data_IF_916050282200
#
_entry.id   IF_916050282200
#
_cell.length_a   1.000
_cell.length_b   1.000
_cell.length_c   1.000
_cell.angle_alpha   90.00
_cell.angle_beta   90.00
_cell.angle_gamma   90.00
#
_symmetry.space_group_name_H-M   'P 1'
#
loop_
_entity.id
_entity.type
_entity.pdbx_description
1 polymer ?
#
# COMPACT_ATOMS: atom_id res chain seq x y z
N UNK A 1 -28.88 20.23 12.37
CA UNK A 1 -27.74 19.73 13.26
C UNK A 1 -26.05 19.63 12.27
N UNK A 2 -25.16 20.64 12.77
CA UNK A 2 -24.10 20.08 12.11
C UNK A 2 -23.38 18.66 12.18
N UNK A 3 -22.80 17.94 11.12
CA UNK A 3 -22.14 16.82 11.41
C UNK A 3 -20.95 17.15 11.67
N UNK A 4 -20.86 16.71 13.18
CA UNK A 4 -19.29 16.41 14.38
C UNK A 4 -18.09 16.35 13.01
N UNK A 5 -17.40 17.12 12.61
CA UNK A 5 -16.16 17.22 11.92
C UNK A 5 -15.54 15.55 12.52
N UNK A 6 -15.71 14.64 11.55
CA UNK A 6 -14.18 13.48 11.85
C UNK A 6 -13.14 14.29 12.08
N UNK A 7 -12.03 13.74 13.12
CA UNK A 7 -11.24 14.30 13.73
C UNK A 7 -9.85 13.00 12.33
N UNK A 8 -9.01 13.98 12.06
CA UNK A 8 -8.09 13.26 11.19
C UNK A 8 -7.27 11.90 11.25
N UNK A 9 -6.98 11.62 12.79
CA UNK A 9 -6.70 10.07 12.71
C UNK A 9 -7.77 9.29 12.98
N UNK A 10 -9.54 9.56 12.99
CA UNK A 10 -10.05 8.76 12.71
C UNK A 10 -9.97 8.18 11.39
N UNK A 11 -10.39 9.51 10.05
CA UNK A 11 -10.33 9.58 8.69
C UNK A 11 -9.34 8.31 8.17
N UNK A 12 -8.13 8.67 8.89
CA UNK A 12 -6.53 7.72 8.52
C UNK A 12 -7.12 6.38 8.95
N UNK A 13 -7.67 5.95 9.96
CA UNK A 13 -8.19 4.35 10.56
C UNK A 13 -9.09 3.84 9.71
N UNK A 14 -10.28 5.19 9.44
CA UNK A 14 -11.29 4.35 9.05
C UNK A 14 -10.54 3.68 7.01
N UNK A 15 -9.66 4.79 6.26
CA UNK A 15 -9.46 4.66 5.41
C UNK A 15 -8.51 3.51 4.91
N UNK A 16 -7.56 3.20 5.94
CA UNK A 16 -6.51 2.00 6.12
C UNK A 16 -7.65 0.59 6.43
N UNK A 17 -8.66 1.07 6.90
CA UNK A 17 -9.69 -0.17 6.86
C UNK A 17 -10.18 -0.81 6.08
N UNK A 18 -11.08 0.26 5.06
CA UNK A 18 -11.60 -0.10 3.90
C UNK A 18 -10.20 0.14 2.95
N UNK A 19 -9.58 0.07 2.31
CA UNK A 19 -8.31 -0.02 1.70
C UNK A 19 -7.76 -1.78 2.00
N UNK A 20 -7.87 -1.98 3.30
CA UNK A 20 -7.66 -3.70 3.62
C UNK A 20 -8.13 -4.20 3.35
N UNK A 21 -9.55 -3.80 3.29
CA UNK A 21 -10.28 -4.85 3.23
C UNK A 21 -11.03 -4.97 1.87
N UNK A 22 -10.60 -4.11 1.20
CA UNK A 22 -11.43 -3.98 -0.31
C UNK A 22 -9.56 -4.45 -0.89
N UNK A 23 -8.61 -4.36 -1.06
CA UNK A 23 -7.41 -5.21 -1.03
C UNK A 23 -7.62 -7.03 -1.20
N UNK A 24 -8.17 -6.97 0.03
CA UNK A 24 -8.01 -8.72 0.44
C UNK A 24 -8.92 -9.34 -0.28
N UNK A 25 -10.38 -8.33 -0.07
CA UNK A 25 -11.45 -9.30 -0.83
C UNK A 25 -11.23 -9.12 -2.04
N UNK A 26 -10.51 -8.27 -3.03
CA UNK A 26 -10.40 -8.30 -4.38
C UNK A 26 -9.07 -9.41 -4.77
N UNK A 27 -8.54 -9.38 -4.08
CA UNK A 27 -7.24 -11.02 -4.08
C UNK A 27 -8.02 -12.12 -3.92
N UNK A 28 -8.82 -12.18 -2.98
CA UNK A 28 -9.80 -13.53 -2.96
C UNK A 28 -10.55 -13.94 -4.19
N UNK A 29 -11.59 -12.75 -4.50
CA UNK A 29 -12.36 -12.95 -6.08
C UNK A 29 -11.60 -13.36 -6.95
N UNK A 30 -10.65 -12.18 -7.15
CA UNK A 30 -9.23 -12.92 -8.14
C UNK A 30 -8.92 -14.51 -8.14
N UNK A 31 -8.54 -14.83 -7.40
CA UNK A 31 -8.23 -16.22 -7.12
C UNK A 31 -9.27 -17.37 -7.42
N UNK A 32 -10.54 -17.17 -6.87
CA UNK A 32 -11.86 -17.37 -6.81
C UNK A 32 -12.36 -17.55 -8.40
N UNK A 33 -12.47 -16.76 -9.18
CA UNK A 33 -12.09 -16.51 -10.88
C UNK A 33 -11.59 -17.07 -11.43
N UNK A 34 -10.33 -17.53 -11.13
CA UNK A 34 -9.27 -17.58 -11.79
C UNK A 34 -9.46 -20.03 -11.74
N UNK A 35 -9.52 -19.79 -10.60
CA UNK A 35 -9.94 -21.30 -10.15
C UNK A 35 -11.07 -21.87 -11.02
N UNK A 36 -11.95 -20.73 -11.15
CA UNK A 36 -13.51 -21.74 -11.19
C UNK A 36 -13.19 -21.46 -13.20
N UNK A 37 -12.31 -20.91 -13.88
CA UNK A 37 -11.90 -21.17 -15.50
C UNK A 37 -13.29 -19.46 -15.46
N UNK A 38 -13.49 -18.75 -15.07
CA UNK A 38 -14.19 -17.85 -15.07
C UNK A 38 -13.55 -16.56 -15.63
N UNK A 39 -12.42 -16.41 -15.99
CA UNK A 39 -10.85 -15.62 -16.68
C UNK A 39 -10.74 -16.26 -17.91
N UNK A 40 -10.75 -15.37 -18.72
CA UNK A 40 -9.63 -15.73 -19.93
C UNK A 40 -8.18 -15.44 -19.90
N UNK A 41 -7.54 -16.78 -21.05
CA UNK A 41 -6.06 -16.60 -20.16
C UNK A 41 -5.37 -15.08 -19.80
N UNK A 42 -5.72 -14.19 -20.73
CA UNK A 42 -5.21 -13.07 -20.93
C UNK A 42 -6.05 -12.52 -19.32
N UNK A 43 -6.81 -12.47 -18.78
CA UNK A 43 -7.05 -12.16 -17.77
C UNK A 43 -7.04 -12.34 -16.77
N UNK A 44 -6.12 -13.67 -16.89
CA UNK A 44 -5.73 -14.56 -15.77
C UNK A 44 -4.61 -14.20 -15.37
N UNK A 45 -3.59 -14.30 -16.81
CA UNK A 45 -1.81 -13.78 -16.87
C UNK A 45 -2.14 -11.67 -16.12
N UNK A 46 -2.64 -11.11 -16.17
CA UNK A 46 -2.82 -9.60 -15.78
C UNK A 46 -3.23 -10.16 -14.36
N UNK A 47 -4.35 -10.38 -14.08
CA UNK A 47 -5.33 -10.39 -12.80
C UNK A 47 -4.84 -11.52 -11.49
N UNK A 48 -4.49 -12.69 -11.47
CA UNK A 48 -3.79 -13.34 -10.74
C UNK A 48 -2.73 -12.83 -9.76
N UNK A 49 -1.94 -12.35 -10.81
CA UNK A 49 -0.57 -11.54 -9.94
C UNK A 49 -0.94 -10.27 -9.23
N UNK A 50 -2.46 -9.51 -9.45
CA UNK A 50 -2.24 -8.35 -8.87
C UNK A 50 -3.32 -8.78 -7.84
N UNK A 51 -4.10 -10.00 -7.73
CA UNK A 51 -4.80 -9.93 -6.59
C UNK A 51 -3.64 -11.03 -5.81
N UNK A 52 -2.72 -11.46 -5.68
CA UNK A 52 -1.70 -11.84 -4.86
C UNK A 52 -1.38 -10.15 -4.13
N UNK A 53 -1.06 -9.32 -5.09
CA UNK A 53 -0.34 -8.32 -4.55
C UNK A 53 -1.15 -7.72 -3.54
N UNK A 54 -1.96 -7.43 -4.66
CA UNK A 54 -3.20 -6.75 -3.25
C UNK A 54 -3.55 -7.99 -2.14
N UNK A 55 -3.46 -9.16 -2.04
CA UNK A 55 -3.88 -9.87 -0.78
C UNK A 55 -2.90 -9.40 0.27
N UNK A 56 -1.51 -9.30 0.10
CA UNK A 56 -0.24 -8.90 0.91
C UNK A 56 -0.40 -7.77 0.90
N UNK A 57 -1.04 -7.00 -0.16
CA UNK A 57 -0.99 -5.33 0.18
C UNK A 57 -1.71 -5.16 1.88
N UNK A 58 -3.17 -5.92 1.31
CA UNK A 58 -4.48 -5.76 2.55
C UNK A 58 -3.95 -6.26 3.71
N UNK A 59 -3.17 -7.37 4.06
CA UNK A 59 -2.96 -7.82 5.23
C UNK A 59 -1.97 -7.03 5.75
N UNK A 60 -0.58 -6.07 5.15
CA UNK A 60 -0.01 -5.69 5.40
C UNK A 60 -0.97 -4.02 6.30
N UNK A 61 -1.68 -3.59 5.53
CA UNK A 61 -2.46 -2.55 5.86
C UNK A 61 -3.12 -2.64 7.18
N UNK A 62 -3.96 -3.79 6.99
CA UNK A 62 -4.71 -4.15 8.36
C UNK A 62 -3.84 -4.41 9.56
N UNK A 63 -2.80 -4.86 9.22
CA UNK A 63 -1.53 -5.28 10.13
C UNK A 63 -0.90 -4.14 10.91
N UNK A 64 -0.82 -3.15 10.03
CA UNK A 64 0.24 -1.75 10.12
C UNK A 64 -1.35 -1.52 11.10
N UNK A 65 -2.50 -1.17 10.80
CA UNK A 65 -3.59 -0.67 11.09
C UNK A 65 -3.73 -1.03 12.92
N UNK A 66 -3.75 -2.21 12.68
CA UNK A 66 -3.76 -3.26 13.94
C UNK A 66 -2.23 -2.67 15.39
N UNK A 67 -1.28 -2.73 14.71
CA UNK A 67 0.07 -2.04 15.70
C UNK A 67 0.09 -1.06 15.73
N UNK A 68 -0.74 0.23 15.12
CA UNK A 68 -0.52 1.69 15.37
C UNK A 68 -2.11 1.98 16.78
N UNK A 69 -3.02 0.87 16.47
CA UNK A 69 -3.90 1.15 17.57
C UNK A 69 -3.17 0.50 18.78
N UNK A 70 -2.44 -0.13 18.95
CA UNK A 70 -1.32 -0.75 20.00
C UNK A 70 -0.35 -0.16 20.65
N UNK A 71 -0.17 1.27 19.90
CA UNK A 71 0.98 2.21 20.25
C UNK A 71 2.52 1.64 19.72
N UNK A 72 2.81 0.23 18.59
CA UNK A 72 3.73 -0.39 18.42
C UNK A 72 4.28 0.74 17.13
N UNK A 73 4.66 1.91 17.69
CA UNK A 73 5.07 2.59 16.70
C UNK A 73 6.45 2.38 16.00
N UNK A 74 7.45 1.24 16.10
CA UNK A 74 8.36 0.81 15.03
C UNK A 74 7.57 -0.25 14.35
N UNK A 75 7.25 -1.00 14.64
CA UNK A 75 6.47 -2.31 14.12
C UNK A 75 5.86 -1.22 12.53
N UNK A 76 4.63 -0.53 13.23
CA UNK A 76 3.90 0.07 12.27
C UNK A 76 4.54 0.88 11.07
N UNK A 77 5.98 1.62 11.51
CA UNK A 77 6.93 1.74 10.56
C UNK A 77 7.65 0.93 9.93
N UNK A 78 7.84 0.16 10.39
CA UNK A 78 8.44 -1.57 9.40
C UNK A 78 7.61 -1.93 8.63
N UNK A 79 6.30 -1.89 8.97
CA UNK A 79 4.92 -2.53 7.90
C UNK A 79 4.76 -1.07 6.68
N UNK A 80 5.15 -0.05 7.41
CA UNK A 80 5.06 1.13 6.09
C UNK A 80 5.75 0.85 4.83
N UNK A 81 7.25 0.72 5.74
CA UNK A 81 8.22 0.33 4.62
C UNK A 81 8.07 -1.31 3.46
N UNK A 82 7.31 -1.72 4.16
CA UNK A 82 6.90 -3.07 3.26
C UNK A 82 6.20 -2.47 2.22
N UNK A 83 4.83 -1.94 2.30
CA UNK A 83 3.78 -1.31 2.29
C UNK A 83 4.17 -0.48 0.57
N UNK A 84 5.51 0.23 1.10
CA UNK A 84 6.30 1.00 0.09
C UNK A 84 6.93 0.22 -1.16
N UNK A 85 7.09 -1.19 -1.22
CA UNK A 85 7.51 -2.07 -1.91
C UNK A 85 6.58 -2.90 -2.67
N UNK A 86 5.18 -2.71 -2.15
CA UNK A 86 4.03 -3.76 -2.47
C UNK A 86 3.61 -2.55 -3.07
N UNK A 87 3.40 -1.35 -3.29
CA UNK A 87 3.40 -0.19 -4.42
C UNK A 87 4.02 -0.11 -5.46
N UNK A 88 5.39 -0.41 -4.90
CA UNK A 88 6.41 -0.36 -6.48
C UNK A 88 5.98 -1.73 -7.10
N UNK A 89 5.68 -2.39 -6.65
CA UNK A 89 5.47 -4.12 -7.48
C UNK A 89 3.59 -3.90 -7.80
N UNK A 90 2.77 -3.75 -7.03
CA UNK A 90 1.67 -2.79 -7.92
C UNK A 90 1.75 -2.46 -9.11
N UNK A 91 1.91 -1.28 -8.80
CA UNK A 91 2.11 -0.45 -10.11
C UNK A 91 3.11 -1.67 -11.39
N UNK A 92 3.93 -2.32 -11.25
CA UNK A 92 4.97 -3.13 -12.05
C UNK A 92 4.14 -4.48 -12.33
N UNK A 93 3.43 -5.05 -12.09
CA UNK A 93 2.55 -5.76 -11.95
C UNK A 93 1.29 -5.57 -13.27
N UNK A 94 0.65 -4.43 -12.93
CA UNK A 94 -0.26 -3.69 -13.21
C UNK A 94 -0.36 -2.81 -14.76
N UNK A 95 0.94 -2.90 -14.96
CA UNK A 95 1.56 -1.88 -16.18
C UNK A 95 1.62 -3.03 -17.54
N UNK A 96 2.19 -3.85 -17.26
CA UNK A 96 2.19 -4.88 -18.34
C UNK A 96 1.79 -6.79 -17.91
N UNK A 97 0.70 -7.24 -18.57
CA UNK A 97 0.06 -8.43 -18.15
C UNK A 97 1.05 -9.11 -18.08
N UNK A 98 2.48 -9.25 -19.19
CA UNK A 98 3.43 -10.78 -19.48
C UNK A 98 4.64 -10.48 -18.52
N UNK A 99 4.50 -9.21 -17.78
CA UNK A 99 5.68 -8.96 -16.80
C UNK A 99 4.75 -9.17 -15.69
N UNK A 100 4.06 -8.82 -15.30
CA UNK A 100 3.16 -9.42 -14.38
C UNK A 100 2.66 -10.86 -14.05
N UNK A 101 2.63 -11.97 -15.59
CA UNK A 101 2.98 -13.23 -15.45
C UNK A 101 4.13 -13.44 -15.11
N UNK A 102 4.96 -12.92 -15.74
CA UNK A 102 6.70 -13.31 -15.62
C UNK A 102 7.13 -13.03 -14.06
N UNK A 103 6.80 -11.96 -13.12
CA UNK A 103 6.90 -12.55 -11.80
C UNK A 103 6.18 -13.06 -10.85
N UNK A 104 4.94 -13.77 -11.26
CA UNK A 104 4.45 -14.46 -10.68
C UNK A 104 5.00 -16.22 -10.81
N UNK A 105 5.75 -16.16 -11.89
CA UNK A 105 6.07 -17.26 -12.40
C UNK A 105 8.10 -17.59 -12.32
N UNK A 106 8.59 -16.29 -11.63
CA UNK A 106 9.91 -15.95 -11.41
C UNK A 106 10.25 -17.04 -10.60
N UNK A 107 11.66 -17.36 -10.85
CA UNK A 107 12.64 -18.27 -10.46
C UNK A 107 13.70 -17.02 -9.37
N UNK A 108 14.07 -17.77 -7.96
CA UNK A 108 15.00 -16.57 -7.18
C UNK A 108 15.81 -15.56 -7.92
N UNK A 109 16.65 -16.13 -9.40
CA UNK A 109 17.40 -15.76 -9.51
C UNK A 109 16.65 -14.27 -10.62
N UNK A 110 15.92 -14.69 -11.31
CA UNK A 110 14.73 -13.72 -12.44
C UNK A 110 14.63 -12.75 -10.79
N UNK A 111 14.04 -12.79 -9.59
CA UNK A 111 13.67 -12.19 -9.41
C UNK A 111 14.93 -10.87 -8.24
N UNK A 112 15.91 -11.39 -7.99
CA UNK A 112 17.37 -10.68 -7.89
C UNK A 112 17.43 -9.81 -9.02
N UNK A 113 17.61 -9.97 -10.14
CA UNK A 113 17.76 -9.55 -11.38
C UNK A 113 16.79 -8.40 -11.88
N UNK A 114 15.76 -8.50 -11.91
CA UNK A 114 14.32 -7.64 -12.71
C UNK A 114 13.21 -7.42 -11.42
N UNK A 115 12.88 -8.07 -10.13
CA UNK A 115 11.86 -7.62 -9.32
C UNK A 115 12.52 -6.99 -7.90
N UNK A 116 13.62 -6.53 -7.48
CA UNK A 116 14.06 -6.32 -6.67
C UNK A 116 13.20 -4.58 -6.95
N UNK A 117 13.11 -4.04 -5.79
CA UNK A 117 12.65 -2.58 -5.55
C UNK A 117 13.66 -1.79 -5.81
N UNK A 118 14.94 -1.32 -6.16
CA UNK A 118 15.69 -0.60 -6.78
C UNK A 118 15.52 -0.90 -8.30
N UNK A 119 15.33 -1.93 -9.15
CA UNK A 119 14.96 -2.55 -10.66
C UNK A 119 13.80 -2.24 -11.02
N UNK A 120 12.83 -2.02 -10.00
CA UNK A 120 11.09 -1.60 -10.08
C UNK A 120 11.31 -0.29 -10.43
N UNK A 121 11.90 0.50 -9.15
CA UNK A 121 11.97 2.21 -9.19
C UNK A 121 13.19 2.79 -10.54
N UNK A 122 14.02 1.90 -10.67
CA UNK A 122 14.87 2.18 -12.22
C UNK A 122 14.14 2.31 -13.46
N UNK A 123 13.21 1.33 -13.76
CA UNK A 123 12.17 1.05 -14.77
C UNK A 123 11.23 1.83 -14.41
N UNK A 124 10.84 2.86 -13.55
CA UNK A 124 8.94 3.54 -13.23
C UNK A 124 9.45 4.57 -13.70
N UNK A 125 10.80 5.17 -14.52
CA UNK A 125 10.72 6.71 -15.43
C UNK A 125 10.11 7.45 -14.22
N UNK A 126 11.04 7.83 -13.17
CA UNK A 126 11.22 8.62 -11.73
C UNK A 126 9.76 8.79 -10.83
N UNK A 127 9.00 7.90 -11.57
CA UNK A 127 7.69 8.05 -10.52
C UNK A 127 8.02 6.98 -9.12
N UNK A 128 8.57 6.80 -8.72
CA UNK A 128 9.48 6.35 -7.54
C UNK A 128 10.42 6.77 -7.14
N UNK A 129 10.78 8.35 -6.29
CA UNK A 129 12.26 8.56 -6.30
C UNK A 129 12.72 7.84 -5.52
N UNK A 130 14.32 7.73 -5.36
CA UNK A 130 15.28 7.32 -4.30
C UNK A 130 15.17 7.57 -2.98
N UNK A 131 14.84 8.76 -2.55
CA UNK A 131 14.96 9.95 -1.91
C UNK A 131 13.59 8.85 -0.93
N UNK A 132 12.50 9.06 -1.64
CA UNK A 132 11.58 8.55 -0.80
C UNK A 132 11.43 6.94 -0.10
N UNK A 133 12.43 6.02 -1.22
CA UNK A 133 12.82 4.44 -0.08
C UNK A 133 13.51 4.58 0.61
N UNK A 134 14.47 5.41 0.91
CA UNK A 134 15.57 5.98 1.87
C UNK A 134 15.01 6.52 3.16
N UNK A 135 14.28 7.44 2.81
CA UNK A 135 13.52 7.53 3.83
C UNK A 135 12.72 7.07 4.74
N UNK A 136 11.70 6.23 3.64
CA UNK A 136 11.35 4.95 4.71
C UNK A 136 12.22 3.70 5.24
N UNK A 137 13.11 3.09 4.49
CA UNK A 137 14.26 2.49 4.70
C UNK A 137 14.93 3.05 6.56
N UNK A 138 15.13 4.08 6.37
CA UNK A 138 15.99 4.94 7.44
C UNK A 138 14.41 4.62 8.93
N UNK A 139 13.70 5.66 8.36
CA UNK A 139 12.64 5.92 9.31
C UNK A 139 12.60 3.98 10.14
N UNK A 140 11.97 3.31 9.49
CA UNK A 140 11.75 1.62 10.37
C UNK A 140 12.23 0.46 9.42
N UNK A 141 12.59 0.82 8.70
CA UNK A 141 13.31 -0.19 7.83
C UNK A 141 14.41 -0.59 8.30
N UNK A 142 15.09 -0.18 8.95
CA UNK A 142 16.60 -0.51 9.51
C UNK A 142 16.75 -0.02 10.85
N UNK A 143 17.24 -0.87 11.59
CA UNK A 143 17.62 -0.42 13.03
C UNK A 143 18.67 0.73 12.92
N UNK A 144 18.98 1.65 12.33
CA UNK A 144 19.42 3.04 12.48
C UNK A 144 19.37 3.53 13.96
N UNK A 145 20.22 3.58 14.83
CA UNK A 145 19.88 4.20 16.24
C UNK A 145 19.53 5.07 16.35
N UNK A 146 19.97 6.11 15.98
CA UNK A 146 18.72 7.48 16.14
C UNK A 146 17.85 7.71 15.85
N UNK A 147 17.49 7.06 14.36
CA UNK A 147 16.26 6.99 13.72
C UNK A 147 14.98 6.39 14.97
N UNK A 148 15.90 4.87 15.38
CA UNK A 148 15.01 4.22 15.84
C UNK A 148 14.54 4.72 17.62
N UNK A 149 15.63 5.07 18.14
CA UNK A 149 15.20 5.70 19.32
C UNK A 149 14.59 7.57 19.49
N UNK A 150 14.22 8.31 17.78
CA UNK A 150 13.32 8.69 17.58
C UNK A 150 12.02 8.45 17.23
N UNK A 151 11.77 7.06 16.60
CA UNK A 151 10.37 6.61 17.05
C UNK A 151 9.82 6.10 18.01
N UNK A 152 10.68 5.50 18.72
CA UNK A 152 10.06 5.07 20.79
C UNK A 152 10.31 6.46 21.64
N UNK A 153 10.76 7.64 21.09
CA UNK A 153 10.71 8.53 21.98
C UNK A 153 9.66 9.13 22.01
N UNK A 154 8.85 9.53 20.57
CA UNK A 154 8.06 10.19 19.92
C UNK A 154 6.82 8.98 19.18
N UNK A 155 6.19 8.26 20.39
CA UNK A 155 5.50 6.97 19.64
C UNK A 155 4.36 7.30 19.16
N UNK A 156 3.57 8.84 19.59
CA UNK A 156 2.16 8.97 19.09
C UNK A 156 2.28 9.63 17.24
N UNK A 157 3.36 10.20 17.79
CA UNK A 157 3.60 11.00 16.57
C UNK A 157 4.22 9.99 15.16
N UNK A 158 4.48 8.84 15.35
CA UNK A 158 4.75 7.72 14.28
C UNK A 158 3.95 6.86 14.13
N UNK A 159 2.86 6.69 15.33
CA UNK A 159 1.60 5.88 15.14
C UNK A 159 0.77 6.80 13.59
N UNK A 160 0.26 8.01 13.76
CA UNK A 160 -0.04 8.99 13.59
C UNK A 160 0.42 9.13 11.90
N UNK A 161 1.61 9.21 11.78
CA UNK A 161 2.59 9.09 10.67
C UNK A 161 2.71 7.73 9.94
N UNK A 162 2.44 6.30 10.48
CA UNK A 162 2.29 4.86 9.68
C UNK A 162 1.23 4.89 9.38
N UNK A 163 0.11 5.55 9.63
CA UNK A 163 -1.37 5.50 9.44
C UNK A 163 -1.30 6.39 8.24
N UNK A 164 -0.80 7.56 8.45
CA UNK A 164 -0.43 8.45 7.22
C UNK A 164 -0.20 8.25 5.73
N UNK A 165 1.22 7.49 5.58
CA UNK A 165 1.97 6.80 5.03
C UNK A 165 1.02 5.24 4.31
N UNK A 166 0.57 4.80 5.36
CA UNK A 166 -0.27 3.67 5.04
C UNK A 166 -1.70 3.69 4.08
N UNK A 167 -2.07 4.68 4.69
CA UNK A 167 -3.26 5.58 3.53
C UNK A 167 -2.65 5.86 2.44
N UNK A 168 -1.54 6.55 2.12
CA UNK A 168 -1.25 7.26 1.10
C UNK A 168 -0.40 6.43 -0.21
N UNK A 169 0.59 5.42 0.90
CA UNK A 169 0.41 4.08 -0.34
C UNK A 169 -0.13 3.13 -0.47
N UNK A 170 -1.59 2.60 0.27
CA UNK A 170 -2.54 2.20 0.32
C UNK A 170 -3.53 2.47 -1.22
N UNK A 171 -3.79 3.85 -0.79
CA UNK A 171 -4.59 4.31 -2.06
C UNK A 171 -3.96 4.30 -3.30
N UNK A 172 -3.10 4.45 -3.64
CA UNK A 172 -1.89 5.00 -4.43
C UNK A 172 -2.04 2.97 -5.45
N UNK A 173 -1.40 2.25 -4.42
CA UNK A 173 -1.96 0.22 -4.58
C UNK A 173 -3.15 0.16 -5.03
N UNK A 174 -4.17 0.56 -4.62
CA UNK A 174 -5.46 0.62 -4.89
C UNK A 174 -5.82 0.91 -6.24
N UNK A 175 -5.55 2.34 -6.93
CA UNK A 175 -5.29 2.50 -7.85
C UNK A 175 -4.89 1.70 -9.45
N UNK A 176 -3.34 1.51 -8.84
CA UNK A 176 -2.84 0.67 -9.77
C UNK A 176 -3.72 -1.20 -10.30
N UNK A 177 -4.54 -1.27 -8.79
CA UNK A 177 -5.51 -2.40 -8.51
C UNK A 177 -6.46 -2.29 -9.58
N UNK A 178 -7.39 -1.59 -9.71
CA UNK A 178 -8.18 -1.10 -10.15
C UNK A 178 -7.78 -0.79 -11.72
N UNK A 179 -6.90 -0.52 -11.77
CA UNK A 179 -6.24 -0.46 -13.50
C UNK A 179 -6.13 -1.72 -14.43
N UNK A 180 -5.79 -2.58 -13.12
CA UNK A 180 -5.44 -4.24 -13.73
C UNK A 180 -7.25 -4.87 -13.82
N UNK A 181 -7.90 -4.49 -13.12
CA UNK A 181 -9.59 -4.86 -13.78
C UNK A 181 -9.92 -4.76 -15.01
N UNK A 182 -9.77 -4.08 -15.84
CA UNK A 182 -10.21 -3.69 -16.98
C UNK A 182 -11.58 -4.19 -17.17
N UNK A 183 -11.67 -5.20 -18.02
CA UNK A 183 -13.44 -5.63 -18.81
C UNK A 183 -13.59 -6.96 -17.77
N UNK A 184 -12.73 -7.21 -16.77
CA UNK A 184 -13.05 -8.52 -16.08
C UNK A 184 -14.44 -8.65 -15.40
N UNK A 185 -14.88 -9.32 -14.89
CA UNK A 185 -16.08 -9.50 -14.03
C UNK A 185 -15.60 -9.74 -12.58
N UNK A 186 -14.63 -8.51 -12.09
CA UNK A 186 -14.20 -8.50 -10.53
C UNK A 186 -15.17 -7.60 -9.94
N UNK A 187 -16.05 -8.20 -9.51
CA UNK A 187 -17.41 -7.65 -9.37
C UNK A 187 -17.47 -6.40 -7.80
N UNK A 188 -16.45 -7.40 -6.84
CA UNK A 188 -15.72 -6.95 -5.70
C UNK A 188 -14.99 -5.63 -5.53
N UNK A 189 -14.24 -5.19 -6.48
CA UNK A 189 -13.51 -4.30 -7.07
C UNK A 189 -14.28 -3.18 -6.79
N UNK A 190 -15.61 -2.85 -7.42
CA UNK A 190 -16.60 -1.63 -7.85
C UNK A 190 -17.35 -1.14 -6.51
N UNK A 191 -17.99 -2.51 -5.68
CA UNK A 191 -18.44 -2.35 -4.23
C UNK A 191 -17.63 -1.57 -3.26
N UNK A 192 -16.14 -2.01 -3.09
CA UNK A 192 -14.85 -1.90 -1.97
C UNK A 192 -14.39 -0.45 -3.06
N UNK A 193 -14.41 -0.03 -4.55
CA UNK A 193 -13.87 1.21 -4.63
C UNK A 193 -14.74 2.19 -4.40
N UNK A 194 -16.67 2.16 -4.41
CA UNK A 194 -17.20 3.51 -3.75
C UNK A 194 -17.04 4.05 -2.35
N UNK A 195 -16.44 2.50 -1.47
CA UNK A 195 -16.13 2.72 -0.29
C UNK A 195 -15.25 3.31 -0.08
N UNK A 196 -13.71 3.14 -0.67
CA UNK A 196 -12.42 3.30 -0.85
C UNK A 196 -13.04 5.29 -0.78
N UNK A 197 -13.37 5.43 -2.25
CA UNK A 197 -13.31 6.71 -2.18
C UNK A 197 -14.31 7.39 -1.54
N UNK A 198 -15.53 7.36 -0.90
CA UNK A 198 -16.00 7.75 -0.09
C UNK A 198 -15.31 8.11 1.29
N UNK A 199 -14.30 7.04 1.62
CA UNK A 199 -13.17 7.13 2.91
C UNK A 199 -12.19 8.22 2.52
N UNK A 200 -11.72 7.84 1.28
CA UNK A 200 -10.65 8.84 0.51
C UNK A 200 -10.74 10.40 0.98
N UNK A 201 -12.18 10.64 0.10
CA UNK A 201 -12.82 12.51 0.22
C UNK A 201 -12.85 12.75 1.57
N UNK A 202 -13.00 11.58 2.70
CA UNK A 202 -13.23 12.17 3.72
C UNK A 202 -11.89 12.36 4.75
N UNK A 203 -11.26 11.65 4.32
CA UNK A 203 -9.72 11.50 4.87
C UNK A 203 -9.40 12.92 4.32
N UNK A 204 -8.55 13.13 3.02
CA UNK A 204 -8.50 14.11 2.05
C UNK A 204 -9.27 15.87 2.51
N UNK A 205 -10.02 15.88 3.17
CA UNK A 205 -10.78 16.99 3.58
C UNK A 205 -10.29 16.79 5.17
N UNK A 206 -10.06 16.24 5.48
CA UNK A 206 -9.49 16.22 6.99
C UNK A 206 -8.35 16.07 7.53
N UNK A 207 -7.19 15.58 6.51
CA UNK A 207 -5.71 15.13 6.86
C UNK A 207 -5.11 17.08 6.88
N UNK A 208 -4.31 16.39 8.32
CA UNK A 208 -3.77 17.74 8.46
C UNK A 208 -1.89 17.29 8.88
N UNK A 209 -1.49 16.42 8.28
CA UNK A 209 -0.26 16.01 8.11
C UNK A 209 0.25 16.39 6.56
N UNK A 210 1.20 17.48 7.12
CA UNK A 210 2.14 17.92 5.74
C UNK A 210 2.94 17.06 5.60
N UNK A 211 3.03 17.18 4.34
CA UNK A 211 4.27 16.00 3.57
C UNK A 211 5.58 16.43 4.36
N UNK A 212 6.14 17.62 4.77
CA UNK A 212 6.92 18.18 5.51
C UNK A 212 6.89 17.73 7.11
N UNK A 213 6.71 17.02 7.53
CA UNK A 213 7.30 16.15 8.89
C UNK A 213 8.47 15.50 8.96
N UNK A 214 8.79 15.25 7.28
CA UNK A 214 10.24 14.82 7.42
C UNK A 214 10.98 15.72 6.78
N UNK A 215 11.16 17.17 6.79
CA UNK A 215 11.71 18.24 6.94
C UNK A 215 12.17 18.86 8.10
N UNK A 216 10.84 18.80 8.76
CA UNK A 216 10.55 19.57 9.93
C UNK A 216 11.17 19.21 11.46
N UNK A 217 11.91 17.67 11.08
CA UNK A 217 12.90 16.60 11.66
C UNK A 217 14.08 16.70 11.68
N UNK A 218 14.54 17.64 10.41
CA UNK A 218 16.58 17.91 10.48
C UNK A 218 16.02 19.46 10.84
N UNK A 219 15.56 19.97 11.67
CA UNK A 219 16.00 21.24 12.00
C UNK A 219 15.12 21.63 13.57
N UNK A 220 16.45 20.76 14.12
CA UNK A 220 16.44 20.78 15.48
C UNK A 220 17.18 20.23 16.67
#
# INVERSE_FOLDING_TARGET
MQEASTPPGRSRRDLVQELSLGMVTFGADVRNLTAQGNLTAHQTRRLLPAGLVAAIGGELLASTAYLAMGRWAYASAALVRQLVEVEYLAWAVTNDPDDAWEWLKSDKQKRLQRWQPGKIRQRSDGRFPNTDYHAHCEAGGHPVPERAMRILDHRDQWVELSLYEAAVHGTATWHYLLQAVGDAPVTVAESHHRAIDKAYEVWRRTETVNHGLQDQTEGQ
#
